data_IF_400556124720
#
_entry.id   IF_400556124720
#
_cell.length_a   1.000
_cell.length_b   1.000
_cell.length_c   1.000
_cell.angle_alpha   90.00
_cell.angle_beta   90.00
_cell.angle_gamma   90.00
#
_symmetry.space_group_name_H-M   'P 1'
#
loop_
_entity.id
_entity.type
_entity.pdbx_description
1 polymer ?
#
# COMPACT_ATOMS: atom_id res chain seq x y z
N UNK A 1 1.29 -37.35 -25.72
CA UNK A 1 2.15 -35.61 -25.38
C UNK A 1 2.26 -35.30 -26.43
N UNK A 2 2.64 -34.02 -27.33
CA UNK A 2 3.19 -33.67 -28.57
C UNK A 2 4.71 -34.19 -28.95
N UNK A 3 5.52 -34.72 -28.03
CA UNK A 3 6.81 -35.16 -28.03
C UNK A 3 6.61 -36.68 -28.20
N UNK A 4 5.08 -36.83 -27.96
CA UNK A 4 5.11 -38.69 -28.32
C UNK A 4 4.04 -38.72 -29.63
N UNK A 5 3.73 -37.89 -30.20
CA UNK A 5 2.99 -37.90 -31.47
C UNK A 5 1.52 -38.25 -31.00
N UNK A 6 0.90 -37.76 -29.83
CA UNK A 6 -0.69 -38.10 -29.55
C UNK A 6 -1.24 -36.52 -28.65
N UNK A 7 -2.04 -36.75 -28.53
CA UNK A 7 -2.53 -35.71 -28.09
C UNK A 7 -3.94 -36.27 -26.88
N UNK A 8 -4.13 -35.96 -25.50
CA UNK A 8 -5.09 -35.96 -24.99
C UNK A 8 -6.17 -34.58 -25.12
N UNK A 9 -7.35 -35.11 -25.78
CA UNK A 9 -8.50 -34.17 -25.44
C UNK A 9 -8.59 -33.56 -24.10
N UNK A 10 -9.29 -32.49 -24.13
CA UNK A 10 -9.35 -31.70 -22.88
C UNK A 10 -10.69 -31.99 -22.02
N UNK A 11 -11.75 -32.48 -22.93
CA UNK A 11 -13.26 -32.59 -22.49
C UNK A 11 -12.70 -34.55 -22.33
N UNK A 12 -13.96 -34.71 -21.16
CA UNK A 12 -14.17 -36.20 -21.24
C UNK A 12 -15.04 -37.07 -22.26
N UNK A 13 -14.81 -38.29 -22.94
CA UNK A 13 -13.93 -38.87 -22.45
C UNK A 13 -12.16 -39.04 -22.36
N UNK A 14 -11.43 -37.73 -22.54
CA UNK A 14 -10.54 -37.61 -22.74
C UNK A 14 -9.23 -38.47 -23.75
N UNK A 15 -9.99 -38.61 -24.93
CA UNK A 15 -9.90 -39.63 -25.88
C UNK A 15 -8.59 -38.97 -26.38
N UNK A 16 -7.41 -40.15 -26.02
CA UNK A 16 -6.27 -40.13 -27.22
C UNK A 16 -5.96 -39.86 -28.64
N UNK A 17 -5.87 -38.78 -29.49
CA UNK A 17 -5.66 -38.57 -30.90
C UNK A 17 -3.91 -38.56 -30.89
N UNK A 18 -3.91 -38.71 -32.63
CA UNK A 18 -2.74 -38.37 -33.41
C UNK A 18 -2.36 -36.92 -33.31
N UNK A 19 -1.34 -36.49 -33.14
CA UNK A 19 -0.90 -34.74 -32.61
C UNK A 19 -1.11 -34.40 -34.22
N UNK A 20 -0.60 -35.00 -35.52
CA UNK A 20 -1.10 -34.64 -36.59
C UNK A 20 -2.54 -34.35 -37.16
N UNK A 21 -3.88 -34.58 -35.92
CA UNK A 21 -5.13 -34.46 -36.46
C UNK A 21 -5.47 -33.40 -35.57
N UNK A 22 -4.33 -32.75 -34.23
CA UNK A 22 -4.74 -31.83 -33.67
C UNK A 22 -3.88 -30.39 -33.22
N UNK A 23 -2.26 -30.39 -32.18
CA UNK A 23 -1.65 -29.37 -32.28
C UNK A 23 -0.78 -29.56 -33.37
N UNK A 24 -0.36 -30.43 -34.01
CA UNK A 24 0.51 -30.44 -35.05
C UNK A 24 -0.14 -29.42 -36.42
N UNK A 25 -1.61 -29.90 -36.70
CA UNK A 25 -2.01 -29.31 -37.68
C UNK A 25 -2.19 -27.63 -38.02
N UNK A 26 -1.99 -27.50 -36.98
CA UNK A 26 -2.62 -25.83 -36.49
C UNK A 26 -1.27 -25.09 -36.67
N UNK A 27 -0.14 -25.50 -36.42
CA UNK A 27 1.40 -25.05 -36.75
C UNK A 27 1.71 -24.85 -38.40
N UNK A 28 2.75 -24.04 -38.72
CA UNK A 28 3.05 -23.97 -40.03
C UNK A 28 4.34 -25.56 -40.19
N UNK A 29 4.33 -26.01 -41.96
CA UNK A 29 4.82 -27.03 -41.76
C UNK A 29 6.35 -26.94 -41.39
N UNK A 30 7.08 -25.78 -41.66
CA UNK A 30 8.16 -25.68 -40.82
C UNK A 30 8.45 -26.02 -39.46
N UNK A 31 7.74 -25.34 -38.86
CA UNK A 31 7.09 -25.88 -37.37
C UNK A 31 6.82 -27.25 -36.98
N UNK A 32 6.22 -27.70 -37.77
CA UNK A 32 5.95 -29.32 -38.12
C UNK A 32 6.88 -30.07 -37.67
N UNK A 33 8.42 -29.52 -38.74
CA UNK A 33 9.26 -30.36 -38.98
C UNK A 33 10.23 -30.35 -37.65
N UNK A 34 10.11 -28.93 -37.05
CA UNK A 34 11.05 -28.94 -36.00
C UNK A 34 10.83 -29.01 -34.56
N UNK A 35 9.30 -29.53 -34.58
CA UNK A 35 8.76 -30.21 -33.58
C UNK A 35 8.27 -31.58 -33.53
N UNK A 36 8.60 -32.37 -34.72
CA UNK A 36 8.07 -33.93 -34.56
C UNK A 36 8.52 -34.69 -33.49
N UNK A 37 7.10 -35.60 -33.26
CA UNK A 37 7.78 -36.35 -32.61
C UNK A 37 8.99 -37.54 -32.22
N UNK A 38 9.66 -36.93 -30.95
CA UNK A 38 10.92 -37.88 -30.93
C UNK A 38 11.34 -38.85 -31.20
N UNK A 39 10.09 -40.22 -31.41
CA UNK A 39 10.08 -41.25 -32.19
C UNK A 39 10.71 -41.07 -33.72
N UNK A 40 10.03 -39.96 -34.55
CA UNK A 40 10.32 -39.54 -35.60
C UNK A 40 11.23 -39.13 -36.19
N UNK A 41 12.77 -38.69 -35.11
CA UNK A 41 13.90 -37.98 -34.72
C UNK A 41 15.03 -38.36 -35.29
N UNK A 42 15.28 -38.52 -36.00
CA UNK A 42 16.92 -39.21 -36.48
C UNK A 42 17.51 -39.71 -35.70
N UNK A 43 18.36 -40.70 -35.15
CA UNK A 43 19.11 -41.38 -34.32
C UNK A 43 18.07 -41.97 -33.04
N UNK A 44 16.89 -42.45 -32.64
CA UNK A 44 16.80 -42.83 -32.02
C UNK A 44 16.43 -44.28 -32.02
N UNK A 45 17.74 -44.92 -31.13
CA UNK A 45 18.00 -45.91 -31.14
C UNK A 45 17.46 -46.35 -29.65
N UNK A 46 16.94 -45.72 -28.51
CA UNK A 46 16.73 -46.26 -27.47
C UNK A 46 15.28 -46.11 -27.17
N UNK A 47 14.08 -46.91 -27.33
CA UNK A 47 13.02 -46.66 -27.00
C UNK A 47 12.37 -47.46 -25.73
N UNK A 48 13.04 -47.19 -24.70
CA UNK A 48 12.75 -47.70 -23.40
C UNK A 48 13.09 -46.54 -22.11
N UNK A 49 13.50 -45.03 -22.93
CA UNK A 49 13.62 -43.92 -21.37
C UNK A 49 12.16 -43.74 -21.49
N UNK A 50 11.89 -43.33 -20.08
CA UNK A 50 10.81 -42.15 -19.94
C UNK A 50 11.22 -41.04 -19.57
N UNK A 51 10.63 -39.84 -20.01
CA UNK A 51 10.90 -38.37 -19.51
C UNK A 51 9.64 -37.29 -19.61
N UNK A 52 9.99 -36.65 -18.41
CA UNK A 52 8.60 -35.90 -17.75
C UNK A 52 9.23 -34.54 -18.72
N UNK A 53 7.94 -33.74 -19.35
CA UNK A 53 8.76 -31.99 -19.90
C UNK A 53 7.63 -31.35 -19.07
N UNK A 54 8.10 -30.15 -18.73
CA UNK A 54 7.36 -29.39 -18.82
C UNK A 54 7.60 -28.05 -19.17
N UNK A 55 7.19 -27.25 -18.72
CA UNK A 55 6.98 -25.67 -19.37
C UNK A 55 8.31 -24.56 -18.11
N UNK A 56 8.80 -24.15 -17.69
CA UNK A 56 9.67 -23.36 -16.93
C UNK A 56 9.67 -21.89 -16.96
N UNK A 57 9.12 -21.05 -16.83
CA UNK A 57 9.53 -19.51 -16.73
C UNK A 57 11.07 -18.88 -15.98
N UNK A 58 11.77 -18.12 -16.82
CA UNK A 58 12.60 -17.37 -16.54
C UNK A 58 12.40 -16.06 -15.31
N UNK A 59 13.65 -15.51 -15.41
CA UNK A 59 13.58 -13.98 -14.45
C UNK A 59 12.80 -13.21 -15.29
N UNK A 60 12.09 -12.66 -14.26
CA UNK A 60 11.27 -11.57 -15.05
C UNK A 60 12.24 -10.34 -14.75
N UNK A 61 12.96 -9.63 -15.82
CA UNK A 61 13.41 -8.12 -15.23
C UNK A 61 12.53 -7.17 -15.18
N UNK A 62 12.68 -6.44 -14.35
CA UNK A 62 11.44 -5.33 -14.23
C UNK A 62 12.61 -3.74 -13.93
N UNK A 63 12.09 -2.68 -14.05
CA UNK A 63 11.73 -1.33 -13.88
C UNK A 63 11.34 -0.38 -13.21
N UNK A 64 11.16 0.12 -12.59
CA UNK A 64 10.29 0.98 -12.29
C UNK A 64 10.45 2.27 -12.45
N UNK A 65 9.65 3.70 -12.37
CA UNK A 65 9.79 5.16 -12.25
C UNK A 65 8.86 5.62 -11.30
N UNK A 66 9.00 6.50 -10.29
CA UNK A 66 7.97 7.07 -9.47
C UNK A 66 7.88 8.29 -10.36
N UNK A 67 6.32 8.91 -10.66
CA UNK A 67 6.26 10.33 -10.54
C UNK A 67 5.67 10.72 -9.80
N UNK A 68 6.49 12.23 -8.90
CA UNK A 68 6.45 12.94 -7.54
C UNK A 68 5.12 13.77 -7.90
N UNK A 69 4.63 14.07 -9.11
CA UNK A 69 3.68 15.06 -9.57
C UNK A 69 2.32 14.49 -8.84
N UNK A 70 2.59 12.98 -9.26
CA UNK A 70 0.98 12.04 -9.25
C UNK A 70 1.13 11.09 -8.48
N UNK A 71 2.12 11.01 -7.83
CA UNK A 71 2.26 10.14 -6.58
C UNK A 71 2.46 8.55 -7.13
N UNK A 72 2.55 8.48 -8.41
CA UNK A 72 2.39 7.13 -9.03
C UNK A 72 3.45 6.09 -9.09
N UNK A 73 3.64 4.94 -9.15
CA UNK A 73 4.83 4.30 -9.06
C UNK A 73 3.85 3.12 -10.33
N UNK A 74 4.89 3.73 -11.20
CA UNK A 74 4.52 2.66 -12.93
C UNK A 74 5.89 1.80 -13.01
N UNK A 75 5.86 0.35 -12.96
CA UNK A 75 6.34 -0.92 -13.30
C UNK A 75 6.14 -1.28 -14.23
N UNK A 76 7.49 -1.32 -15.08
CA UNK A 76 8.06 -1.85 -16.35
C UNK A 76 8.49 -3.15 -16.43
N UNK A 77 7.39 -4.24 -16.92
CA UNK A 77 7.96 -5.82 -17.06
C UNK A 77 8.08 -6.29 -18.53
N UNK A 78 9.67 -6.69 -18.46
CA UNK A 78 10.26 -6.88 -19.65
C UNK A 78 9.63 -8.41 -20.21
N UNK A 79 9.90 -8.76 -21.43
CA UNK A 79 9.14 -10.55 -21.79
C UNK A 79 9.77 -11.61 -20.57
N UNK A 80 9.33 -12.63 -20.25
CA UNK A 80 9.35 -13.75 -19.70
C UNK A 80 9.93 -14.89 -20.32
N UNK A 81 11.42 -15.05 -20.31
CA UNK A 81 11.52 -16.22 -21.32
C UNK A 81 11.08 -17.34 -20.53
N UNK A 82 10.85 -18.29 -21.85
CA UNK A 82 9.84 -19.44 -21.31
C UNK A 82 10.99 -20.51 -22.16
N UNK A 83 11.18 -21.58 -21.06
CA UNK A 83 11.82 -22.52 -21.28
C UNK A 83 11.12 -23.95 -21.27
N UNK A 84 11.26 -24.82 -21.92
CA UNK A 84 10.85 -26.40 -22.15
C UNK A 84 12.04 -27.32 -21.52
N UNK A 85 11.69 -28.11 -20.15
CA UNK A 85 12.69 -28.51 -19.74
C UNK A 85 12.26 -30.16 -19.74
N UNK A 86 13.01 -30.25 -19.60
CA UNK A 86 12.79 -32.34 -19.55
C UNK A 86 14.07 -32.99 -18.34
N UNK A 87 13.53 -34.24 -17.63
CA UNK A 87 14.34 -35.21 -16.79
C UNK A 87 14.04 -36.22 -17.62
N UNK A 88 14.61 -37.33 -17.17
CA UNK A 88 14.67 -39.02 -17.42
C UNK A 88 14.11 -39.17 -16.05
N UNK A 89 13.22 -40.31 -16.47
CA UNK A 89 12.95 -41.10 -15.23
C UNK A 89 12.92 -42.44 -15.03
N UNK A 90 12.99 -43.00 -14.13
CA UNK A 90 13.56 -44.11 -13.58
C UNK A 90 12.38 -44.99 -12.72
N UNK A 91 12.37 -46.73 -12.86
CA UNK A 91 11.11 -47.13 -11.64
C UNK A 91 12.33 -47.61 -10.58
N UNK A 92 12.30 -46.73 -9.90
CA UNK A 92 12.24 -47.55 -7.96
C UNK A 92 12.39 -48.64 -7.63
N UNK A 93 12.88 -49.10 -7.10
CA UNK A 93 12.72 -50.56 -6.41
C UNK A 93 11.62 -51.36 -6.02
N UNK A 94 10.45 -49.91 -6.21
CA UNK A 94 8.77 -50.07 -5.78
C UNK A 94 8.03 -50.38 -6.67
N UNK A 95 9.02 -50.02 -7.92
CA UNK A 95 7.98 -50.01 -9.66
C UNK A 95 7.72 -48.59 -9.74
N UNK A 96 8.04 -47.48 -8.88
CA UNK A 96 7.06 -46.53 -9.01
C UNK A 96 8.15 -45.42 -10.15
N UNK A 97 7.54 -44.70 -10.81
CA UNK A 97 8.72 -43.97 -11.67
C UNK A 97 8.48 -42.46 -10.71
N UNK A 98 10.34 -42.51 -10.49
CA UNK A 98 10.99 -41.41 -9.84
C UNK A 98 11.93 -40.80 -10.81
N UNK A 99 12.15 -39.50 -10.43
CA UNK A 99 13.46 -38.20 -11.47
C UNK A 99 14.30 -39.12 -11.29
N UNK A 100 15.24 -39.28 -12.24
CA UNK A 100 16.70 -39.53 -12.32
C UNK A 100 17.96 -38.66 -11.88
N UNK A 101 18.40 -38.61 -10.52
CA UNK A 101 18.98 -37.71 -10.30
C UNK A 101 20.60 -37.93 -10.57
N UNK A 102 21.09 -39.20 -11.47
CA UNK A 102 21.95 -39.37 -11.79
C UNK A 102 22.46 -38.65 -13.15
N UNK A 103 21.12 -38.22 -13.55
CA UNK A 103 21.58 -37.61 -15.49
C UNK A 103 21.96 -36.31 -15.35
N UNK A 104 23.45 -36.45 -16.18
CA UNK A 104 24.10 -34.68 -16.50
C UNK A 104 22.76 -34.83 -18.01
N UNK A 105 22.08 -33.72 -18.06
CA UNK A 105 21.78 -33.17 -18.59
C UNK A 105 22.40 -33.60 -20.37
N UNK A 106 21.49 -34.05 -21.09
CA UNK A 106 22.28 -34.51 -22.45
C UNK A 106 21.26 -33.95 -23.73
N UNK A 107 22.43 -32.53 -23.48
CA UNK A 107 21.40 -31.58 -24.55
C UNK A 107 21.58 -32.31 -25.91
N UNK A 108 22.49 -33.43 -26.03
CA UNK A 108 22.45 -33.85 -27.70
C UNK A 108 21.46 -35.30 -27.57
N UNK A 109 20.72 -35.55 -26.51
CA UNK A 109 19.36 -36.43 -26.67
C UNK A 109 18.28 -35.64 -28.12
N UNK A 110 17.27 -36.63 -28.55
CA UNK A 110 16.37 -36.66 -29.07
C UNK A 110 15.40 -35.63 -28.60
N UNK A 111 15.09 -35.89 -27.14
CA UNK A 111 14.37 -35.08 -26.20
C UNK A 111 15.17 -33.93 -26.24
N UNK A 112 16.29 -33.56 -25.55
CA UNK A 112 17.08 -32.60 -25.61
C UNK A 112 16.75 -31.29 -27.18
N UNK A 113 17.02 -32.11 -28.01
CA UNK A 113 16.62 -31.49 -29.12
C UNK A 113 15.37 -30.91 -29.29
N UNK A 114 13.92 -31.69 -29.06
CA UNK A 114 12.56 -31.43 -28.71
C UNK A 114 12.81 -30.36 -28.04
N UNK A 115 13.46 -30.55 -26.93
CA UNK A 115 13.17 -29.44 -25.61
C UNK A 115 13.57 -27.94 -26.00
N UNK A 116 14.75 -28.12 -27.03
CA UNK A 116 15.24 -26.94 -27.23
C UNK A 116 14.96 -26.31 -28.50
N UNK A 117 14.18 -26.98 -29.46
CA UNK A 117 13.36 -26.43 -30.33
C UNK A 117 11.61 -26.00 -30.04
N UNK A 118 11.55 -26.30 -29.50
CA UNK A 118 9.97 -25.82 -28.66
C UNK A 118 10.47 -24.66 -28.00
N UNK A 119 11.46 -24.52 -27.12
CA UNK A 119 12.41 -23.06 -26.45
C UNK A 119 12.44 -22.19 -27.03
N UNK A 120 12.98 -22.14 -28.45
CA UNK A 120 13.61 -21.66 -29.26
C UNK A 120 12.33 -21.09 -29.67
N UNK A 121 11.83 -21.39 -30.28
CA UNK A 121 10.49 -21.48 -31.06
C UNK A 121 9.06 -20.90 -30.32
N UNK A 122 9.25 -20.87 -28.79
CA UNK A 122 8.22 -20.81 -27.87
C UNK A 122 6.93 -19.95 -28.80
N UNK A 123 7.81 -18.60 -28.79
CA UNK A 123 6.64 -17.32 -28.93
C UNK A 123 6.49 -17.73 -30.58
N UNK A 124 6.58 -18.18 -31.22
CA UNK A 124 5.99 -18.65 -32.80
C UNK A 124 5.01 -19.68 -32.70
N UNK A 125 5.30 -20.15 -31.79
CA UNK A 125 4.23 -21.52 -31.16
C UNK A 125 3.37 -20.81 -30.59
N UNK A 126 3.60 -19.87 -29.75
CA UNK A 126 2.40 -19.05 -29.08
C UNK A 126 1.43 -18.31 -29.58
N UNK A 127 1.46 -17.73 -30.96
CA UNK A 127 1.05 -17.12 -31.96
C UNK A 127 0.11 -18.27 -32.41
N UNK A 128 -0.11 -19.41 -32.33
CA UNK A 128 -1.07 -20.16 -32.78
C UNK A 128 -1.63 -20.74 -31.42
N UNK A 129 -1.19 -21.14 -30.32
CA UNK A 129 -1.41 -21.56 -29.34
C UNK A 129 -1.22 -20.14 -28.48
N UNK A 130 -2.35 -19.22 -28.15
CA UNK A 130 -1.85 -17.76 -27.36
C UNK A 130 -2.15 -18.38 -25.85
N UNK A 131 -2.56 -19.47 -25.73
CA UNK A 131 -2.77 -20.18 -23.93
C UNK A 131 -0.99 -20.08 -23.52
N UNK A 132 -0.18 -20.28 -24.25
CA UNK A 132 1.17 -20.43 -24.21
C UNK A 132 1.70 -19.03 -23.43
N UNK A 133 1.22 -17.87 -24.50
CA UNK A 133 1.51 -16.64 -24.70
C UNK A 133 1.04 -16.02 -23.13
N UNK A 134 -0.23 -16.33 -22.94
CA UNK A 134 -1.23 -16.15 -21.55
C UNK A 134 -0.11 -16.46 -20.23
N UNK A 135 0.47 -17.28 -20.64
CA UNK A 135 1.24 -17.75 -19.19
C UNK A 135 2.12 -16.75 -18.61
N UNK A 136 3.23 -15.88 -19.87
CA UNK A 136 3.94 -14.95 -19.50
C UNK A 136 3.20 -13.80 -18.77
N UNK A 137 1.84 -13.53 -19.20
CA UNK A 137 1.51 -12.33 -18.73
C UNK A 137 1.14 -12.98 -17.56
N UNK A 138 0.34 -14.44 -17.43
CA UNK A 138 -0.36 -14.68 -15.66
C UNK A 138 1.07 -14.41 -15.05
N UNK A 139 2.66 -14.90 -14.90
CA UNK A 139 3.33 -14.59 -14.26
C UNK A 139 3.44 -13.31 -14.07
N UNK A 140 3.72 -12.29 -14.85
CA UNK A 140 3.81 -10.61 -14.82
C UNK A 140 2.65 -10.79 -13.68
N UNK A 141 1.22 -10.98 -13.81
CA UNK A 141 0.36 -10.75 -12.73
C UNK A 141 0.93 -11.20 -11.35
N UNK A 142 1.53 -12.42 -11.04
CA UNK A 142 1.79 -12.72 -9.94
C UNK A 142 3.00 -12.07 -9.43
N UNK A 143 4.26 -11.31 -10.22
CA UNK A 143 5.30 -10.90 -9.82
C UNK A 143 4.23 -9.25 -9.45
N UNK A 144 3.65 -8.66 -10.04
CA UNK A 144 2.72 -7.20 -9.55
C UNK A 144 1.86 -8.03 -7.78
N UNK A 145 1.18 -8.99 -7.80
CA UNK A 145 0.72 -9.30 -6.40
C UNK A 145 2.26 -8.95 -5.74
N UNK A 146 2.93 -9.70 -6.33
CA UNK A 146 3.73 -9.60 -4.93
C UNK A 146 4.13 -8.30 -4.54
N UNK A 147 4.56 -7.41 -5.18
CA UNK A 147 4.92 -5.81 -5.11
C UNK A 147 3.52 -5.00 -4.42
N UNK A 148 2.50 -5.45 -4.68
CA UNK A 148 1.18 -4.81 -4.18
C UNK A 148 1.29 -5.35 -2.93
N UNK A 149 2.04 -6.53 -2.64
CA UNK A 149 1.75 -7.29 -1.12
C UNK A 149 3.03 -6.57 -0.28
N UNK A 150 3.89 -6.61 -0.99
CA UNK A 150 4.85 -6.18 0.04
C UNK A 150 4.83 -4.77 -0.04
N UNK A 151 4.14 -3.57 -0.63
CA UNK A 151 3.87 -1.80 -0.18
C UNK A 151 2.45 -2.39 0.69
N UNK A 152 1.34 -3.28 0.79
CA UNK A 152 0.64 -3.46 1.77
C UNK A 152 1.66 -3.54 3.18
N UNK A 153 2.07 -4.43 3.20
CA UNK A 153 3.06 -5.20 4.20
C UNK A 153 4.04 -3.48 5.11
N UNK A 154 4.54 -3.19 4.33
CA UNK A 154 5.34 -2.00 4.07
C UNK A 154 3.84 -0.25 5.21
N UNK A 155 3.31 -0.70 4.36
CA UNK A 155 2.04 0.63 4.88
C UNK A 155 1.33 0.20 6.07
N UNK A 156 0.73 -1.24 6.40
CA UNK A 156 1.02 -1.46 7.41
C UNK A 156 1.69 -1.41 9.33
N UNK A 157 3.30 -1.37 8.45
CA UNK A 157 4.44 -1.69 9.46
C UNK A 157 4.31 0.03 9.96
N UNK A 158 4.48 0.79 9.13
CA UNK A 158 4.04 2.45 9.62
C UNK A 158 3.34 2.56 9.91
N UNK A 159 1.98 1.88 9.73
CA UNK A 159 0.58 2.17 10.56
C UNK A 159 0.89 1.88 12.09
N UNK A 160 1.02 0.72 12.28
CA UNK A 160 1.44 0.18 13.74
C UNK A 160 2.88 0.93 14.88
N UNK A 161 3.76 1.92 13.60
CA UNK A 161 4.42 2.23 13.77
C UNK A 161 4.60 3.87 14.24
N UNK A 162 3.28 4.21 14.13
CA UNK A 162 3.32 5.47 14.40
C UNK A 162 2.89 5.56 16.00
N UNK A 163 3.71 5.88 16.45
CA UNK A 163 3.45 6.26 18.04
C UNK A 163 4.01 7.90 17.88
N UNK A 164 2.61 8.45 18.44
CA UNK A 164 2.50 9.95 18.86
C UNK A 164 3.04 9.92 19.67
N UNK A 165 4.20 10.83 20.29
CA UNK A 165 4.52 11.05 21.46
C UNK A 165 3.65 11.96 22.56
N UNK A 166 3.52 11.15 23.52
CA UNK A 166 1.90 12.37 24.40
C UNK A 166 3.40 13.29 24.71
N UNK A 167 4.70 13.47 25.17
CA UNK A 167 5.12 14.45 25.90
C UNK A 167 5.15 15.52 25.01
N UNK A 168 5.77 15.20 23.57
CA UNK A 168 5.43 16.37 22.65
C UNK A 168 4.15 16.99 22.96
N UNK A 169 3.34 16.73 22.37
CA UNK A 169 1.29 17.48 22.77
C UNK A 169 1.83 17.99 24.10
N UNK A 170 1.78 17.32 25.43
CA UNK A 170 2.12 18.04 26.72
C UNK A 170 3.06 19.21 26.58
N UNK A 171 4.18 18.99 25.79
CA UNK A 171 5.02 20.66 25.64
C UNK A 171 4.52 21.56 24.70
N UNK A 172 4.31 21.53 23.47
CA UNK A 172 3.10 22.38 22.87
C UNK A 172 1.89 22.96 23.76
N UNK A 173 1.12 22.35 24.37
CA UNK A 173 0.24 22.59 24.84
C UNK A 173 0.66 23.86 25.90
N UNK A 174 1.55 23.19 26.90
CA UNK A 174 2.01 24.05 27.60
C UNK A 174 3.01 25.37 27.54
N UNK A 175 2.75 25.24 26.28
CA UNK A 175 3.83 26.42 25.48
C UNK A 175 2.76 27.59 25.03
N UNK A 176 1.38 26.75 24.72
CA UNK A 176 0.53 27.98 24.56
C UNK A 176 -0.46 28.19 25.64
N UNK A 177 -0.69 27.68 26.80
CA UNK A 177 -0.59 27.79 28.19
C UNK A 177 0.05 29.19 28.61
N UNK A 178 1.23 29.04 28.46
CA UNK A 178 2.20 29.80 28.86
C UNK A 178 1.82 31.29 28.42
N UNK A 179 1.42 31.28 27.10
CA UNK A 179 1.45 32.50 26.09
C UNK A 179 -0.38 33.21 26.56
N UNK A 180 -0.60 32.48 27.19
CA UNK A 180 -2.27 33.25 27.18
C UNK A 180 -2.73 33.22 28.69
N UNK A 181 -3.39 34.31 29.48
CA UNK A 181 -3.99 34.65 30.28
C UNK A 181 -5.16 33.97 30.10
N UNK A 182 -5.58 33.23 31.55
CA UNK A 182 -7.05 32.77 31.22
C UNK A 182 -7.59 31.99 32.28
N UNK A 183 -8.67 32.44 33.33
CA UNK A 183 -9.34 33.05 32.79
C UNK A 183 -9.34 34.47 33.04
N UNK A 184 -9.81 35.61 31.98
CA UNK A 184 -9.70 37.04 32.22
C UNK A 184 -10.31 37.85 33.40
N UNK A 185 -11.28 36.94 32.87
CA UNK A 185 -12.81 37.39 33.74
C UNK A 185 -12.59 37.16 35.88
N UNK A 186 -11.49 37.43 36.11
CA UNK A 186 -11.56 37.63 37.83
C UNK A 186 -11.58 38.85 38.35
N UNK A 187 -12.19 38.69 39.56
CA UNK A 187 -12.30 39.72 40.77
C UNK A 187 -11.23 40.53 40.86
N UNK A 188 -10.15 39.55 40.85
CA UNK A 188 -8.63 40.00 41.38
C UNK A 188 -8.31 41.25 40.11
N UNK A 189 -8.45 40.69 38.65
CA UNK A 189 -8.11 41.36 37.23
C UNK A 189 -9.45 42.82 37.34
N UNK A 190 -10.47 42.72 37.62
CA UNK A 190 -11.53 43.36 37.66
C UNK A 190 -10.94 44.44 38.45
N UNK A 191 -10.36 44.58 39.42
CA UNK A 191 -10.11 45.39 40.50
C UNK A 191 -8.98 46.28 40.14
N UNK A 192 -8.09 45.27 39.68
CA UNK A 192 -6.82 46.24 38.84
C UNK A 192 -7.05 46.71 37.83
N UNK A 193 -7.75 46.51 36.70
CA UNK A 193 -7.98 47.36 35.52
C UNK A 193 -9.11 48.50 36.13
N UNK A 194 -9.91 48.45 37.10
CA UNK A 194 -10.92 49.80 37.49
C UNK A 194 -9.72 50.44 38.48
N UNK A 195 -8.99 50.07 38.85
CA UNK A 195 -7.96 50.55 40.26
C UNK A 195 -6.88 51.64 38.72
N UNK A 196 -6.73 50.81 37.81
CA UNK A 196 -5.50 51.56 37.12
C UNK A 196 -6.34 52.46 36.30
N UNK A 197 -7.56 52.59 35.60
CA UNK A 197 -8.57 53.37 35.21
C UNK A 197 -8.31 54.90 35.85
N UNK A 198 -8.85 54.46 37.07
CA UNK A 198 -9.07 55.74 38.50
C UNK A 198 -7.44 56.62 38.66
N UNK A 199 -6.51 55.66 39.10
CA UNK A 199 -5.05 55.84 38.84
C UNK A 199 -4.52 57.15 37.40
N UNK A 200 -5.22 56.63 36.47
CA UNK A 200 -4.59 57.06 35.36
C UNK A 200 -5.64 58.81 34.86
N UNK A 201 -6.52 58.74 36.01
CA UNK A 201 -7.60 59.98 35.88
C UNK A 201 -7.35 60.86 37.51
N UNK A 202 -6.39 60.43 38.11
CA UNK A 202 -6.26 61.08 39.24
C UNK A 202 -7.54 61.39 39.97
N UNK A 203 -8.40 59.86 39.75
CA UNK A 203 -9.62 60.02 40.56
C UNK A 203 -9.31 59.12 41.93
N UNK A 204 -9.34 59.48 43.28
CA UNK A 204 -9.53 59.04 44.29
C UNK A 204 -11.06 57.88 44.03
N UNK A 205 -10.73 56.47 44.64
CA UNK A 205 -11.94 55.70 45.22
C UNK A 205 -13.20 56.37 46.12
N UNK A 206 -12.85 57.40 46.73
CA UNK A 206 -14.23 57.77 47.89
C UNK A 206 -14.60 58.74 46.96
N UNK A 207 -14.11 59.38 45.77
CA UNK A 207 -14.90 60.56 45.11
C UNK A 207 -15.83 59.66 44.16
N UNK A 208 -15.72 58.34 43.69
CA UNK A 208 -16.71 57.78 42.96
C UNK A 208 -17.94 57.31 43.15
N UNK A 209 -19.12 57.71 43.07
CA UNK A 209 -20.63 57.33 43.52
C UNK A 209 -20.73 56.08 43.41
N UNK A 210 -21.21 55.11 44.35
CA UNK A 210 -21.15 53.59 44.26
C UNK A 210 -21.74 53.10 43.05
N UNK A 211 -22.85 53.56 42.29
CA UNK A 211 -23.66 52.77 41.10
C UNK A 211 -22.66 53.18 39.73
N UNK A 212 -21.89 54.04 40.12
CA UNK A 212 -21.08 54.61 38.97
C UNK A 212 -19.42 53.14 39.32
N UNK A 213 -19.51 52.83 40.16
CA UNK A 213 -18.41 51.85 40.27
C UNK A 213 -18.66 50.49 39.49
N UNK A 214 -20.35 50.24 40.04
CA UNK A 214 -20.54 48.74 39.74
C UNK A 214 -20.74 49.26 38.31
N UNK A 215 -21.80 49.57 37.84
CA UNK A 215 -21.73 50.24 36.06
C UNK A 215 -20.07 50.35 35.40
N UNK A 216 -19.19 50.96 36.06
CA UNK A 216 -17.29 50.51 35.27
C UNK A 216 -17.38 48.94 35.22
N UNK A 217 -17.08 48.67 36.55
CA UNK A 217 -17.02 47.19 36.52
C UNK A 217 -18.13 46.11 35.55
N UNK A 218 -18.98 46.19 35.78
CA UNK A 218 -19.62 45.39 35.11
C UNK A 218 -19.28 45.55 33.29
N UNK A 219 -18.78 46.94 33.05
CA UNK A 219 -18.40 47.06 31.83
C UNK A 219 -16.88 46.55 31.40
N UNK A 220 -16.36 46.70 32.71
CA UNK A 220 -14.74 45.63 32.40
C UNK A 220 -14.83 44.31 32.25
N UNK A 221 -15.84 44.16 33.69
CA UNK A 221 -16.47 42.53 33.56
C UNK A 221 -16.66 41.73 31.67
N UNK A 222 -17.64 43.24 31.21
CA UNK A 222 -17.98 42.33 29.80
C UNK A 222 -16.97 42.87 28.68
N UNK A 223 -15.86 43.30 28.92
CA UNK A 223 -14.66 43.27 27.51
C UNK A 223 -14.10 42.47 27.92
N UNK A 224 -13.65 41.96 29.50
CA UNK A 224 -13.01 40.66 29.83
C UNK A 224 -13.75 39.35 29.47
N UNK A 225 -15.04 39.41 29.51
CA UNK A 225 -15.79 37.94 29.04
C UNK A 225 -15.31 37.96 27.67
N UNK A 226 -15.49 39.17 26.74
CA UNK A 226 -15.03 39.31 25.27
C UNK A 226 -13.94 38.54 24.62
N UNK A 227 -12.89 39.05 25.88
CA UNK A 227 -11.48 38.55 25.33
C UNK A 227 -11.42 37.31 25.55
N UNK A 228 -12.26 36.55 26.76
CA UNK A 228 -11.38 35.23 27.11
C UNK A 228 -12.88 34.28 26.11
N UNK A 229 -14.32 34.82 25.51
CA UNK A 229 -14.35 34.08 24.41
C UNK A 229 -13.35 34.25 22.94
N UNK A 230 -12.60 35.42 22.56
CA UNK A 230 -11.77 35.36 21.46
C UNK A 230 -10.45 34.85 22.05
N UNK A 231 -10.09 34.60 23.17
CA UNK A 231 -8.63 33.50 23.56
C UNK A 231 -9.02 32.04 23.27
N UNK A 232 -10.66 31.70 23.62
CA UNK A 232 -10.78 30.18 23.69
C UNK A 232 -10.91 29.89 22.48
N UNK A 233 -11.67 30.85 21.56
CA UNK A 233 -11.44 30.97 20.20
C UNK A 233 -10.26 30.29 19.00
N UNK A 234 -9.10 31.65 19.47
CA UNK A 234 -8.35 31.10 18.99
C UNK A 234 -7.36 30.42 19.33
N UNK A 235 -7.30 29.54 20.86
CA UNK A 235 -6.41 28.54 21.45
C UNK A 235 -6.93 27.67 20.27
N UNK A 236 -8.23 27.10 20.38
CA UNK A 236 -8.99 25.93 19.75
C UNK A 236 -8.71 25.87 18.46
N UNK A 237 -8.78 27.13 17.79
CA UNK A 237 -8.19 27.15 16.26
C UNK A 237 -7.17 26.82 16.11
N UNK A 238 -6.10 27.06 16.89
CA UNK A 238 -4.28 26.81 16.78
C UNK A 238 -4.42 25.35 17.39
N UNK A 239 -4.93 25.19 18.02
CA UNK A 239 -4.59 23.51 17.90
C UNK A 239 -5.35 22.72 16.93
N UNK A 240 -6.53 22.96 16.77
CA UNK A 240 -7.72 22.24 15.31
C UNK A 240 -6.40 22.13 14.34
N UNK A 241 -5.69 23.59 13.90
CA UNK A 241 -4.63 23.65 12.82
C UNK A 241 -3.60 22.50 12.80
N UNK A 242 -3.00 23.06 14.35
CA UNK A 242 -1.90 22.26 14.43
C UNK A 242 -1.97 21.00 14.39
N UNK A 243 -2.63 20.69 15.23
CA UNK A 243 -3.60 18.69 14.83
C UNK A 243 -4.14 18.00 13.98
N UNK A 244 -4.59 18.93 12.94
CA UNK A 244 -5.70 18.28 11.92
C UNK A 244 -6.72 18.12 12.33
N UNK A 245 -7.59 17.94 13.63
CA UNK A 245 -8.54 17.98 14.23
C UNK A 245 -10.49 19.02 13.64
N UNK A 246 -9.69 19.53 12.45
CA UNK A 246 -11.06 20.53 11.94
C UNK A 246 -12.26 20.00 11.83
N UNK A 247 -12.66 18.69 11.73
CA UNK A 247 -13.98 18.16 12.09
C UNK A 247 -14.48 17.88 13.40
N UNK A 248 -13.71 18.11 14.33
CA UNK A 248 -14.66 17.73 15.31
C UNK A 248 -14.36 19.55 16.71
N UNK A 249 -14.82 20.33 16.01
CA UNK A 249 -15.07 21.89 16.52
C UNK A 249 -15.23 22.15 18.19
N UNK A 250 -16.52 21.36 18.08
CA UNK A 250 -17.21 22.03 18.74
C UNK A 250 -16.84 20.54 20.12
N UNK A 251 -16.41 19.82 20.06
CA UNK A 251 -15.86 18.54 21.49
C UNK A 251 -14.63 19.08 21.72
N UNK A 252 -13.57 19.43 20.72
CA UNK A 252 -12.29 20.33 20.98
C UNK A 252 -12.50 21.45 22.10
N UNK A 253 -13.48 22.26 21.16
CA UNK A 253 -13.82 23.66 22.11
C UNK A 253 -14.20 23.44 23.44
N UNK A 254 -14.68 22.62 24.09
CA UNK A 254 -14.93 22.05 25.16
C UNK A 254 -13.70 21.53 26.15
N UNK A 255 -13.14 20.14 25.10
CA UNK A 255 -11.75 19.79 26.15
C UNK A 255 -10.75 21.05 26.52
N UNK A 256 -10.66 22.10 25.43
CA UNK A 256 -9.71 23.62 25.26
C UNK A 256 -10.15 23.88 26.71
N UNK A 257 -11.61 24.28 27.09
CA UNK A 257 -12.09 25.18 28.03
C UNK A 257 -11.85 24.51 29.46
N UNK A 258 -12.05 23.15 29.42
CA UNK A 258 -11.53 22.26 31.07
C UNK A 258 -10.34 22.32 30.49
N UNK A 259 -9.32 22.22 29.75
CA UNK A 259 -8.04 22.43 30.30
C UNK A 259 -7.86 23.58 30.66
N UNK A 260 -8.03 25.09 30.03
CA UNK A 260 -7.97 26.48 30.80
C UNK A 260 -8.18 26.93 31.80
N UNK A 261 -9.72 25.82 32.40
CA UNK A 261 -10.37 26.29 33.58
C UNK A 261 -9.44 25.64 35.04
N UNK A 262 -9.83 24.24 34.40
CA UNK A 262 -9.67 23.34 35.15
C UNK A 262 -7.94 22.57 35.75
N UNK A 263 -7.23 23.23 34.38
CA UNK A 263 -5.84 21.93 34.40
C UNK A 263 -6.24 20.62 33.62
N UNK A 264 -7.38 20.20 33.32
CA UNK A 264 -7.78 18.78 32.64
C UNK A 264 -7.48 18.62 31.34
N UNK A 265 -5.83 18.70 31.41
CA UNK A 265 -5.41 18.60 29.89
C UNK A 265 -5.25 16.53 29.78
N UNK A 266 -5.67 15.94 30.45
CA UNK A 266 -5.62 14.02 29.58
C UNK A 266 -6.28 13.53 28.72
N UNK A 267 -7.76 14.28 28.68
CA UNK A 267 -8.95 13.89 27.57
C UNK A 267 -8.41 14.95 26.30
N UNK A 268 -8.07 16.18 26.63
CA UNK A 268 -7.28 16.43 25.42
C UNK A 268 -6.37 16.17 24.52
N UNK A 269 -5.20 15.57 25.83
CA UNK A 269 -4.12 14.83 24.68
C UNK A 269 -4.75 13.62 24.20
N UNK A 270 -5.62 12.71 24.91
CA UNK A 270 -5.60 11.68 24.34
C UNK A 270 -6.65 11.97 23.13
N UNK A 271 -7.36 12.84 23.19
CA UNK A 271 -7.96 13.39 21.77
C UNK A 271 -7.46 14.02 20.39
N UNK A 272 -6.23 14.50 21.17
CA UNK A 272 -5.10 14.64 19.99
C UNK A 272 -4.61 13.87 19.39
N UNK A 273 -4.41 13.09 20.41
CA UNK A 273 -3.28 12.12 19.85
C UNK A 273 -4.43 10.91 18.96
N UNK A 274 -5.55 10.78 19.17
CA UNK A 274 -6.50 9.61 18.58
C UNK A 274 -6.63 10.62 17.19
N UNK A 275 -7.08 11.58 16.90
CA UNK A 275 -6.84 12.83 15.84
C UNK A 275 -6.16 12.65 14.92
N UNK A 276 -4.56 12.70 15.64
CA UNK A 276 -3.34 12.55 14.84
C UNK A 276 -2.77 11.11 14.13
N UNK A 277 -3.71 10.40 14.94
CA UNK A 277 -3.48 8.97 14.45
C UNK A 277 -4.47 8.82 13.32
N UNK A 278 -5.24 9.25 13.17
CA UNK A 278 -6.58 9.02 12.22
C UNK A 278 -6.22 9.61 10.92
N UNK A 279 -6.24 11.16 11.23
CA UNK A 279 -4.97 11.85 10.44
C UNK A 279 -3.91 11.21 9.37
N UNK A 280 -3.04 10.63 10.34
CA UNK A 280 -1.84 9.90 9.92
C UNK A 280 -2.00 8.35 9.19
N UNK A 281 -3.35 7.71 9.12
CA UNK A 281 -3.89 6.03 9.24
C UNK A 281 -4.83 7.20 7.29
N UNK A 282 -5.45 7.81 7.70
CA UNK A 282 -5.89 8.73 6.54
C UNK A 282 -5.01 8.71 5.35
N UNK A 283 -3.85 9.84 5.83
CA UNK A 283 -2.84 9.60 4.50
C UNK A 283 -2.28 8.52 4.07
N UNK A 284 -1.89 7.39 4.89
CA UNK A 284 -1.57 5.78 4.12
C UNK A 284 -3.04 5.43 3.26
N UNK A 285 -3.69 5.74 3.63
CA UNK A 285 -5.08 4.88 3.24
C UNK A 285 -4.90 5.86 1.75
N UNK A 286 -5.21 7.12 1.76
CA UNK A 286 -5.73 7.68 0.25
C UNK A 286 -4.45 7.06 -0.35
N UNK A 287 -2.87 6.87 -0.32
CA UNK A 287 -2.27 6.29 -1.10
C UNK A 287 -2.89 5.03 -1.43
N UNK A 288 -3.40 3.80 -0.85
CA UNK A 288 -3.80 2.99 -1.17
C UNK A 288 -4.79 3.27 -2.41
N UNK A 289 -5.85 3.88 -1.91
CA UNK A 289 -7.19 4.67 -2.49
C UNK A 289 -6.81 5.09 -4.12
N UNK A 290 -5.86 5.80 -3.93
CA UNK A 290 -4.71 6.70 -5.32
C UNK A 290 -4.17 5.23 -6.47
N UNK A 291 -4.11 4.46 -5.38
CA UNK A 291 -3.71 3.28 -6.35
C UNK A 291 -4.66 2.73 -7.46
N UNK A 292 -5.99 2.56 -6.84
CA UNK A 292 -6.62 1.64 -7.78
C UNK A 292 -7.87 2.63 -8.28
N UNK A 293 -7.79 3.77 -8.12
CA UNK A 293 -8.60 4.37 -9.31
C UNK A 293 -7.45 5.38 -10.61
N UNK A 294 -6.82 4.69 -10.77
CA UNK A 294 -5.97 5.08 -12.09
C UNK A 294 -7.29 6.03 -12.84
N UNK A 295 -7.79 6.74 -13.38
CA UNK A 295 -8.64 7.05 -14.41
C UNK A 295 -8.33 6.83 -15.67
N UNK A 296 -8.46 6.49 -16.46
CA UNK A 296 -7.86 5.56 -17.92
C UNK A 296 -7.80 7.66 -18.68
N UNK A 297 -6.94 8.50 -19.22
CA UNK A 297 -6.68 9.09 -19.91
C UNK A 297 -7.24 8.97 -21.23
#
# INVERSE_FOLDING_TARGET
>A
MISTGVEVCSGPPFQIRDASDGFMKRLPEWLQEELKPIDERNDCAIMNSVHRFWIEAGEIAYQHQFDENNNMITYYLDDVPMHVKKQLMQYDEQGNLIDDVSELDDDHSPEGEFTQAFTRYYDQIGSYFPELLRLKELLKLGVLLSFIRSTFENIQKYINNINIEFHSINDYLQRIRNQITYPCETDSEINRIFNSCLSDQNISYSQVPYEQINELKTKIRSQLIEADKSNLKKVTEDICEACHCAHQTATIKTLVLNWLLYNQKVELISFIVHSLETYKREQYSSLGDNCLYGSPS
#
